data_IF_261885803902
#
_entry.id   IF_261885803902
#
_cell.length_a   1.000
_cell.length_b   1.000
_cell.length_c   1.000
_cell.angle_alpha   90.00
_cell.angle_beta   90.00
_cell.angle_gamma   90.00
#
_symmetry.space_group_name_H-M   'P 1'
#
loop_
_entity.id
_entity.type
_entity.pdbx_description
1 polymer ?
#
# COMPACT_ATOMS: atom_id res chain seq x y z
N UNK A 1 -32.12 17.47 -2.43
CA UNK A 1 -30.61 16.27 -3.16
C UNK A 1 -30.39 15.50 -1.85
N UNK A 2 -31.32 14.20 -0.73
CA UNK A 2 -30.51 13.43 -0.02
C UNK A 2 -29.29 12.92 -0.49
N UNK A 3 -28.21 13.35 -0.92
CA UNK A 3 -27.31 12.57 -1.35
C UNK A 3 -27.07 11.41 -0.94
N UNK A 4 -26.84 10.12 -1.74
CA UNK A 4 -26.63 8.69 -1.27
C UNK A 4 -25.97 8.46 -0.18
N UNK A 5 -25.42 9.18 1.11
CA UNK A 5 -24.11 8.84 1.78
C UNK A 5 -23.96 7.50 2.50
N UNK A 6 -24.86 6.60 2.41
CA UNK A 6 -24.57 5.22 2.50
C UNK A 6 -23.25 4.76 1.04
N UNK A 7 -23.80 5.08 0.34
CA UNK A 7 -22.66 4.43 -1.47
C UNK A 7 -21.81 5.02 -1.09
N UNK A 8 -21.53 6.31 -0.67
CA UNK A 8 -20.50 7.09 -0.41
C UNK A 8 -19.29 6.37 0.22
N UNK A 9 -19.74 6.18 2.02
CA UNK A 9 -19.26 5.58 2.99
C UNK A 9 -18.57 4.24 2.38
N UNK A 10 -19.70 3.55 1.87
CA UNK A 10 -19.05 1.92 0.94
C UNK A 10 -17.88 2.20 0.20
N UNK A 11 -17.97 3.01 -0.92
CA UNK A 11 -17.17 3.32 -1.74
C UNK A 11 -15.80 3.55 -1.16
N UNK A 12 -15.79 4.81 -0.28
CA UNK A 12 -14.74 5.30 0.85
C UNK A 12 -13.87 3.99 0.95
N UNK A 13 -14.76 2.97 1.63
CA UNK A 13 -14.04 1.91 2.58
C UNK A 13 -13.57 1.51 1.19
N UNK A 14 -13.95 0.69 -0.35
CA UNK A 14 -13.35 0.07 -1.25
C UNK A 14 -12.33 0.31 -1.42
N UNK A 15 -12.17 1.55 -1.56
CA UNK A 15 -10.85 2.51 -2.24
C UNK A 15 -9.95 2.51 -1.30
N UNK A 16 -9.97 2.47 -0.04
CA UNK A 16 -9.05 2.39 1.17
C UNK A 16 -8.66 0.99 1.12
N UNK A 17 -9.02 -0.25 0.67
CA UNK A 17 -9.09 -1.31 1.27
C UNK A 17 -7.95 -1.82 -0.22
N UNK A 18 -8.38 -1.19 -1.74
CA UNK A 18 -8.12 -1.56 -2.69
C UNK A 18 -6.27 -0.78 -2.79
N UNK A 19 -6.29 0.64 -2.23
CA UNK A 19 -5.05 1.38 -1.94
C UNK A 19 -3.74 0.35 -1.19
N UNK A 20 -4.53 -0.02 -0.04
CA UNK A 20 -3.81 -0.85 0.64
C UNK A 20 -3.24 -2.33 0.15
N UNK A 21 -4.27 -2.53 -0.55
CA UNK A 21 -3.86 -3.97 -1.72
C UNK A 21 -2.45 -3.78 -3.10
N UNK A 22 -2.38 -2.56 -3.21
CA UNK A 22 -1.98 -2.03 -4.19
C UNK A 22 -0.41 -1.46 -3.75
N UNK A 23 -0.43 -0.86 -2.21
CA UNK A 23 0.66 -1.14 -1.14
C UNK A 23 1.39 -2.40 -1.19
N UNK A 24 1.03 -2.86 -0.73
CA UNK A 24 1.83 -4.15 -0.31
C UNK A 24 2.50 -4.94 -1.41
N UNK A 25 1.33 -5.23 -2.73
CA UNK A 25 1.87 -5.37 -3.80
C UNK A 25 3.15 -4.80 -4.46
N UNK A 26 3.23 -3.67 -4.46
CA UNK A 26 4.21 -2.90 -5.46
C UNK A 26 4.89 -3.09 -4.13
N UNK A 27 5.42 -2.63 -3.01
CA UNK A 27 5.95 -2.96 -1.22
C UNK A 27 7.11 -4.79 -1.75
N UNK A 28 6.05 -5.53 -2.42
CA UNK A 28 6.42 -6.89 -2.45
C UNK A 28 7.34 -7.09 -3.38
N UNK A 29 6.89 -6.71 -4.28
CA UNK A 29 8.25 -6.73 -5.86
C UNK A 29 9.42 -5.94 -5.67
N UNK A 30 9.10 -4.31 -4.71
CA UNK A 30 10.46 -3.69 -4.43
C UNK A 30 11.34 -4.74 -3.81
N UNK A 31 10.94 -5.30 -2.56
CA UNK A 31 11.63 -6.46 -2.18
C UNK A 31 11.90 -7.18 -2.66
N UNK A 32 11.66 -8.02 -3.78
CA UNK A 32 12.24 -9.03 -4.66
C UNK A 32 13.31 -8.38 -5.51
N UNK A 33 13.23 -7.18 -6.25
CA UNK A 33 13.99 -6.79 -6.62
C UNK A 33 15.45 -6.12 -5.68
N UNK A 34 15.70 -6.14 -4.54
CA UNK A 34 16.24 -5.56 -3.63
C UNK A 34 17.95 -6.90 -3.74
N UNK A 35 17.74 -8.26 -3.78
CA UNK A 35 18.95 -8.92 -4.18
C UNK A 35 19.10 -8.61 -5.71
N UNK A 36 18.38 -8.32 -6.43
CA UNK A 36 19.06 -8.03 -8.20
C UNK A 36 19.77 -6.35 -7.99
N UNK A 37 19.91 -5.50 -7.15
CA UNK A 37 20.23 -4.68 -7.24
C UNK A 37 22.19 -4.74 -6.87
N UNK A 38 22.93 -4.16 -7.39
CA UNK A 38 24.75 -4.65 -6.95
C UNK A 38 24.80 -3.51 -5.34
N UNK A 39 25.54 -4.06 -5.25
CA UNK A 39 25.86 -3.30 -3.70
C UNK A 39 26.34 -1.89 -4.05
N UNK A 40 25.18 -1.07 -3.54
CA UNK A 40 25.30 0.73 -3.94
C UNK A 40 24.30 0.84 -2.95
N UNK A 41 24.59 2.18 -2.79
CA UNK A 41 22.94 2.72 -1.48
C UNK A 41 21.65 2.47 -2.76
N UNK A 42 21.60 2.22 -3.94
CA UNK A 42 20.35 1.74 -4.18
C UNK A 42 19.24 0.38 -3.61
N UNK A 43 20.51 -0.44 -3.30
CA UNK A 43 20.01 -2.07 -2.29
C UNK A 43 18.73 -1.41 -0.95
N UNK A 44 19.40 -0.57 -0.30
CA UNK A 44 18.93 -0.39 1.12
C UNK A 44 17.78 0.68 0.58
N UNK A 45 17.99 1.28 -0.26
CA UNK A 45 16.58 2.42 -0.45
C UNK A 45 15.39 1.84 -1.18
N UNK A 46 15.87 0.51 -1.78
CA UNK A 46 14.92 -0.21 -2.34
C UNK A 46 14.08 -0.98 -1.44
N UNK A 47 14.96 -1.59 -0.19
CA UNK A 47 14.17 -2.26 0.68
C UNK A 47 13.54 -1.19 1.54
N UNK A 48 14.29 0.35 1.90
CA UNK A 48 13.57 0.88 2.86
C UNK A 48 12.05 1.27 1.76
N UNK A 49 12.13 1.22 1.26
CA UNK A 49 10.93 1.62 -0.27
C UNK A 49 9.86 0.91 0.08
N UNK A 50 9.96 -0.35 0.03
CA UNK A 50 9.45 -1.89 0.38
C UNK A 50 8.86 -2.15 1.54
N UNK A 51 9.68 -1.64 2.74
CA UNK A 51 9.03 -1.67 3.89
C UNK A 51 8.38 -0.32 4.40
N UNK A 52 8.19 0.64 3.46
CA UNK A 52 7.53 1.79 3.91
C UNK A 52 6.21 1.33 3.00
N UNK A 53 6.24 1.01 2.27
CA UNK A 53 5.28 1.09 1.47
C UNK A 53 4.31 -0.46 2.18
N UNK A 54 4.86 -1.36 2.75
CA UNK A 54 4.51 -2.39 3.59
C UNK A 54 3.51 -2.04 5.11
N UNK A 55 4.18 -0.76 5.33
CA UNK A 55 3.50 -0.59 6.47
C UNK A 55 2.38 0.73 6.15
N UNK A 56 2.70 1.28 4.90
CA UNK A 56 1.01 2.45 4.81
C UNK A 56 0.09 1.23 3.95
N UNK A 57 0.63 0.62 3.12
CA UNK A 57 -0.27 -0.84 3.16
C UNK A 57 -1.21 -1.61 4.08
N UNK A 58 -0.39 -1.70 4.85
CA UNK A 58 -1.41 -2.09 6.20
C UNK A 58 -2.31 -1.25 6.97
N UNK A 59 -1.74 0.03 7.20
CA UNK A 59 -2.39 0.69 7.16
C UNK A 59 -3.71 1.28 6.63
N UNK A 60 -3.94 1.70 5.38
CA UNK A 60 -4.67 1.45 4.89
C UNK A 60 -6.11 0.46 4.22
N UNK A 61 -5.08 -0.99 4.75
CA UNK A 61 -6.20 -2.15 5.07
C UNK A 61 -6.47 -1.81 6.15
N UNK A 62 -5.90 -1.94 7.50
CA UNK A 62 -6.61 -1.58 9.14
C UNK A 62 -7.86 -0.32 9.11
N UNK A 63 -7.44 0.47 8.26
CA UNK A 63 -8.49 1.62 8.18
C UNK A 63 -9.69 1.64 7.43
N UNK A 64 -9.59 0.64 6.36
CA UNK A 64 -10.64 -0.18 5.50
C UNK A 64 -11.32 -1.18 6.34
N UNK A 65 -11.44 -1.53 7.57
CA UNK A 65 -11.87 -2.97 8.62
C UNK A 65 -12.47 -1.77 9.18
N UNK A 66 -12.41 -1.23 9.61
CA UNK A 66 -12.59 -0.27 11.59
C UNK A 66 -13.08 1.11 10.66
#
# INVERSE_FOLDING_TARGET
MKVNTMNQSTIEMIVLAVMGVLFLVVSGFLLTQTPAISSSGGRNRLFIAGVIGAVIGSVFLYESIT
#
